data_IF_573501920883
#
_entry.id   IF_573501920883
#
_cell.length_a   1.000
_cell.length_b   1.000
_cell.length_c   1.000
_cell.angle_alpha   90.00
_cell.angle_beta   90.00
_cell.angle_gamma   90.00
#
_symmetry.space_group_name_H-M   'P 1'
#
loop_
_entity.id
_entity.type
_entity.pdbx_description
1 polymer ?
#
# COMPACT_ATOMS: atom_id res chain seq x y z
N UNK A 1 20.92 -33.30 -57.45
CA UNK A 1 20.59 -31.68 -58.66
C UNK A 1 19.45 -30.83 -58.22
N UNK A 2 19.78 -29.46 -57.78
CA UNK A 2 18.55 -28.28 -58.17
C UNK A 2 17.05 -27.85 -57.30
N UNK A 3 17.06 -27.19 -56.60
CA UNK A 3 16.05 -26.35 -55.80
C UNK A 3 14.89 -25.93 -56.05
N UNK A 4 13.95 -25.79 -55.22
CA UNK A 4 12.64 -25.66 -55.83
C UNK A 4 12.38 -24.04 -56.01
N UNK A 5 11.74 -23.96 -56.62
CA UNK A 5 11.51 -22.67 -57.08
C UNK A 5 10.16 -21.51 -56.28
N UNK A 6 10.46 -20.63 -56.30
CA UNK A 6 9.70 -19.64 -55.84
C UNK A 6 8.79 -19.08 -56.46
N UNK A 7 7.54 -18.99 -56.42
CA UNK A 7 6.48 -17.59 -57.18
C UNK A 7 5.70 -16.95 -56.01
N UNK A 8 5.00 -16.49 -56.01
CA UNK A 8 5.07 -14.57 -55.96
C UNK A 8 3.75 -14.55 -54.94
N UNK A 9 3.88 -13.47 -54.07
CA UNK A 9 3.10 -12.73 -53.16
C UNK A 9 1.61 -12.02 -54.10
N UNK A 10 0.61 -11.98 -53.04
CA UNK A 10 -0.16 -10.72 -52.98
C UNK A 10 -1.99 -11.34 -52.81
N UNK A 11 -2.69 -10.33 -52.54
CA UNK A 11 -3.18 -9.53 -51.63
C UNK A 11 -4.78 -9.79 -50.89
N UNK A 12 -5.28 -9.73 -49.76
CA UNK A 12 -6.39 -9.37 -49.30
C UNK A 12 -6.80 -9.15 -48.11
N UNK A 13 -7.37 -8.34 -47.27
CA UNK A 13 -7.61 -7.14 -46.48
C UNK A 13 -8.89 -8.03 -46.09
N UNK A 14 -9.10 -8.13 -44.14
CA UNK A 14 -10.34 -8.58 -43.57
C UNK A 14 -11.24 -9.71 -43.32
N UNK A 15 -11.06 -10.46 -42.16
CA UNK A 15 -12.64 -9.58 -41.20
C UNK A 15 -12.33 -10.96 -39.97
N UNK A 16 -12.21 -10.26 -38.39
CA UNK A 16 -13.20 -10.58 -37.70
C UNK A 16 -12.41 -12.49 -36.52
N UNK A 17 -12.01 -11.79 -35.56
CA UNK A 17 -12.60 -12.38 -33.68
C UNK A 17 -12.37 -13.89 -33.77
N UNK A 18 -11.68 -13.69 -33.01
CA UNK A 18 -11.66 -14.77 -31.57
C UNK A 18 -10.59 -14.73 -30.59
N UNK A 19 -11.05 -14.76 -29.57
CA UNK A 19 -10.47 -14.46 -28.00
C UNK A 19 -8.51 -14.45 -28.19
N UNK A 20 -7.80 -13.84 -27.89
CA UNK A 20 -6.49 -13.19 -26.98
C UNK A 20 -6.31 -13.50 -25.49
N UNK A 21 -7.04 -14.89 -24.92
CA UNK A 21 -6.34 -15.06 -23.73
C UNK A 21 -4.48 -14.98 -23.93
N UNK A 22 -4.41 -13.20 -23.36
CA UNK A 22 -3.17 -12.97 -23.32
C UNK A 22 -2.39 -13.49 -21.88
N UNK A 23 -2.18 -14.78 -21.77
CA UNK A 23 -1.14 -15.19 -20.81
C UNK A 23 0.02 -14.36 -20.76
N UNK A 24 0.11 -13.35 -20.16
CA UNK A 24 1.23 -12.66 -19.98
C UNK A 24 2.88 -13.37 -19.47
N UNK A 25 3.83 -12.92 -20.13
CA UNK A 25 4.78 -13.69 -19.15
C UNK A 25 5.39 -13.20 -18.04
N UNK A 26 5.14 -14.28 -17.04
CA UNK A 26 6.23 -13.54 -16.05
C UNK A 26 7.62 -13.49 -15.90
N UNK A 27 8.17 -12.05 -16.15
CA UNK A 27 9.07 -11.69 -15.76
C UNK A 27 10.04 -12.27 -14.60
N UNK A 28 10.99 -13.18 -14.60
CA UNK A 28 11.58 -13.42 -13.29
C UNK A 28 12.16 -12.24 -12.81
N UNK A 29 11.71 -11.65 -11.79
CA UNK A 29 11.96 -10.73 -10.58
C UNK A 29 13.30 -11.15 -10.27
N UNK A 30 14.33 -9.72 -10.96
CA UNK A 30 15.57 -9.73 -10.41
C UNK A 30 15.79 -9.54 -9.45
N UNK A 31 17.45 -10.30 -8.88
CA UNK A 31 18.04 -10.43 -7.45
C UNK A 31 17.54 -9.19 -6.70
N UNK A 32 17.66 -8.05 -7.32
CA UNK A 32 17.50 -6.52 -6.59
C UNK A 32 16.14 -6.54 -6.37
N UNK A 33 15.47 -6.86 -6.91
CA UNK A 33 13.50 -6.55 -6.34
C UNK A 33 13.29 -7.47 -5.44
N UNK A 34 13.69 -8.90 -5.24
CA UNK A 34 13.73 -9.62 -3.91
C UNK A 34 14.33 -8.91 -2.84
N UNK A 35 15.83 -8.37 -2.94
CA UNK A 35 16.16 -7.46 -1.61
C UNK A 35 15.80 -6.60 -1.27
N UNK A 36 15.37 -5.66 -2.22
CA UNK A 36 14.27 -4.12 -1.89
C UNK A 36 13.16 -4.82 -0.89
N UNK A 37 12.61 -5.78 -1.63
CA UNK A 37 11.27 -6.58 -0.88
C UNK A 37 11.43 -6.97 0.84
N UNK A 38 12.99 -7.43 0.86
CA UNK A 38 13.51 -7.64 2.19
C UNK A 38 13.34 -6.57 3.06
N UNK A 39 13.89 -5.73 2.33
CA UNK A 39 14.40 -4.48 3.29
C UNK A 39 13.11 -3.99 3.42
N UNK A 40 12.48 -3.56 3.05
CA UNK A 40 10.80 -3.48 3.15
C UNK A 40 10.07 -3.76 4.39
N UNK A 41 10.46 -5.66 4.09
CA UNK A 41 9.40 -5.64 4.95
C UNK A 41 10.45 -5.97 6.84
N UNK A 42 11.75 -5.70 6.56
CA UNK A 42 12.60 -5.80 7.80
C UNK A 42 12.33 -4.40 8.32
N UNK A 43 12.38 -3.21 7.95
CA UNK A 43 12.20 -2.10 8.58
C UNK A 43 10.83 -1.96 8.91
N UNK A 44 9.95 -2.28 8.11
CA UNK A 44 8.40 -2.44 8.50
C UNK A 44 7.80 -3.15 10.12
N UNK A 45 9.02 -3.85 10.33
CA UNK A 45 8.69 -4.83 11.22
C UNK A 45 9.84 -4.34 12.38
N UNK A 46 10.66 -3.44 12.36
CA UNK A 46 11.42 -2.79 12.70
C UNK A 46 10.83 -1.53 13.47
N UNK A 47 9.56 -1.14 12.79
CA UNK A 47 8.49 0.27 12.88
C UNK A 47 7.48 -0.22 13.86
N UNK A 48 7.05 -1.73 13.27
CA UNK A 48 6.06 -2.18 14.05
C UNK A 48 6.21 -2.34 15.75
N UNK A 49 7.52 -2.87 15.85
CA UNK A 49 7.99 -3.41 17.15
C UNK A 49 8.14 -1.54 18.01
N UNK A 50 8.74 -0.51 17.86
CA UNK A 50 8.75 0.60 18.71
C UNK A 50 6.87 0.98 18.61
N UNK A 51 6.14 1.02 17.60
CA UNK A 51 4.70 1.00 17.84
C UNK A 51 3.86 0.56 18.54
N UNK A 52 4.28 -1.05 18.48
CA UNK A 52 3.69 -1.71 19.27
C UNK A 52 3.42 -1.23 20.92
N UNK A 53 5.75 -1.05 21.27
CA UNK A 53 5.74 -0.41 22.50
C UNK A 53 5.13 0.88 23.07
N UNK A 54 4.66 1.62 21.90
CA UNK A 54 4.04 2.69 22.68
C UNK A 54 2.86 2.60 22.87
N UNK A 55 2.08 1.64 22.01
CA UNK A 55 1.05 1.38 22.13
C UNK A 55 0.66 0.35 23.34
N UNK A 56 1.44 -0.30 24.12
CA UNK A 56 1.74 -0.74 25.24
C UNK A 56 2.14 -0.63 26.50
N UNK A 57 2.69 1.04 26.31
CA UNK A 57 2.77 2.27 27.11
C UNK A 57 1.58 2.80 27.25
N UNK A 58 0.97 3.80 26.69
CA UNK A 58 -0.28 4.42 26.52
C UNK A 58 -1.21 3.12 27.13
N UNK A 59 -1.40 1.58 26.72
CA UNK A 59 -2.46 1.34 27.27
C UNK A 59 -2.73 1.10 28.98
N UNK A 60 -0.88 1.42 29.58
CA UNK A 60 -0.62 1.06 30.20
C UNK A 60 -0.97 2.56 32.02
N UNK A 61 -0.87 3.61 30.68
CA UNK A 61 -1.36 4.60 30.90
C UNK A 61 -3.07 4.93 30.92
N UNK A 62 -3.56 4.08 30.41
CA UNK A 62 -4.81 4.34 30.91
C UNK A 62 -5.43 5.10 29.71
N UNK A 63 -4.40 5.33 28.50
CA UNK A 63 -5.23 5.73 27.37
C UNK A 63 -5.83 4.82 26.17
N UNK A 64 -5.94 3.68 26.51
CA UNK A 64 -6.04 2.58 25.82
C UNK A 64 -8.11 2.45 25.71
N UNK A 65 -8.45 1.86 25.03
CA UNK A 65 -9.96 1.85 24.75
C UNK A 65 -10.37 1.78 23.61
N UNK A 66 -11.86 2.11 23.41
CA UNK A 66 -12.10 2.32 21.64
C UNK A 66 -11.75 3.21 20.88
N UNK A 67 -11.42 2.45 19.87
CA UNK A 67 -10.88 3.18 19.00
C UNK A 67 -12.09 4.33 18.00
N UNK A 68 -13.09 4.08 18.08
CA UNK A 68 -14.22 4.85 17.57
C UNK A 68 -15.38 4.67 18.51
N UNK A 69 -16.50 5.51 17.70
CA UNK A 69 -17.40 5.65 19.06
C UNK A 69 -18.46 4.37 18.44
N UNK A 70 -17.86 3.98 17.55
CA UNK A 70 -18.97 2.66 17.36
C UNK A 70 -18.18 1.53 18.26
N UNK A 71 -17.07 1.47 18.11
CA UNK A 71 -16.49 0.36 18.61
C UNK A 71 -16.61 0.34 20.59
N UNK A 72 -16.67 1.59 20.65
CA UNK A 72 -17.12 2.00 22.47
C UNK A 72 -18.97 1.49 22.56
N UNK A 73 -19.51 1.95 21.71
CA UNK A 73 -20.47 1.35 21.94
C UNK A 73 -20.71 -0.18 21.85
N UNK A 74 -20.40 -0.91 21.20
CA UNK A 74 -20.37 -2.30 20.78
C UNK A 74 -19.51 -3.10 22.30
N UNK A 75 -18.68 -2.17 23.03
CA UNK A 75 -17.71 -2.72 24.09
C UNK A 75 -19.17 -2.40 25.16
N UNK A 76 -19.53 -1.36 25.13
CA UNK A 76 -20.89 -0.96 26.31
C UNK A 76 -21.62 -1.62 26.30
N UNK A 77 -21.86 -2.62 25.28
CA UNK A 77 -23.26 -3.50 24.83
C UNK A 77 -23.15 -4.83 25.25
N UNK A 78 -21.52 -5.02 25.55
CA UNK A 78 -21.18 -6.20 25.83
C UNK A 78 -20.51 -6.21 27.31
N UNK A 79 -20.40 -5.16 27.97
CA UNK A 79 -20.26 -4.80 29.45
C UNK A 79 -18.97 -4.52 29.74
N UNK A 80 -18.19 -4.08 28.62
CA UNK A 80 -16.67 -4.10 28.45
C UNK A 80 -16.83 -2.58 28.35
N UNK A 81 -15.55 -1.77 29.57
CA UNK A 81 -15.03 -1.04 29.48
C UNK A 81 -15.27 -0.25 27.93
N UNK A 82 -15.90 1.06 28.07
CA UNK A 82 -16.21 1.72 26.99
C UNK A 82 -15.42 2.83 26.74
N UNK A 83 -14.39 3.59 27.44
CA UNK A 83 -13.59 4.48 27.23
C UNK A 83 -12.85 4.69 25.86
N UNK A 84 -13.21 5.81 25.18
CA UNK A 84 -12.66 6.29 24.21
C UNK A 84 -10.98 6.46 24.30
N UNK A 85 -9.82 5.79 23.16
CA UNK A 85 -8.80 5.51 23.49
C UNK A 85 -8.19 7.23 23.04
N UNK A 86 -6.93 7.45 23.80
CA UNK A 86 -6.30 8.67 23.39
C UNK A 86 -6.22 8.76 22.13
N UNK A 87 -6.10 9.84 21.22
CA UNK A 87 -5.53 10.08 19.68
C UNK A 87 -4.19 9.41 19.60
N UNK A 88 -2.91 9.43 20.40
CA UNK A 88 -2.04 8.65 20.86
C UNK A 88 -1.98 7.35 20.11
N UNK A 89 -3.03 6.49 21.18
CA UNK A 89 -3.46 5.23 20.85
C UNK A 89 -3.67 5.05 19.81
N UNK A 90 -4.78 5.88 19.12
CA UNK A 90 -5.73 5.41 17.62
C UNK A 90 -4.56 5.57 16.79
N UNK A 91 -3.64 6.91 16.80
CA UNK A 91 -2.58 6.91 15.78
C UNK A 91 -1.64 5.63 15.67
N UNK A 92 -1.40 5.45 16.80
CA UNK A 92 0.33 4.11 16.62
C UNK A 92 -0.32 2.75 16.43
N UNK A 93 -1.75 2.64 17.10
CA UNK A 93 -2.70 1.50 16.48
C UNK A 93 -2.73 1.77 14.65
N UNK A 94 -3.25 3.23 14.57
CA UNK A 94 -3.83 3.39 12.84
C UNK A 94 -2.12 2.82 11.75
N UNK A 95 -1.22 3.09 12.25
CA UNK A 95 0.41 2.84 11.71
C UNK A 95 0.24 1.39 11.74
N UNK A 96 0.50 0.35 12.92
CA UNK A 96 0.72 -0.61 13.03
C UNK A 96 -0.07 -1.72 11.98
N UNK A 97 -1.75 -1.15 11.83
CA UNK A 97 -2.83 -1.70 11.09
C UNK A 97 -2.34 -1.37 9.68
N UNK A 98 -1.80 -0.47 9.11
CA UNK A 98 -1.22 0.57 7.83
C UNK A 98 -0.48 -1.02 7.59
N UNK A 99 0.57 -1.11 8.11
CA UNK A 99 1.84 -1.93 7.99
C UNK A 99 1.76 -3.04 8.17
N UNK A 100 0.58 -3.99 9.03
CA UNK A 100 0.26 -5.05 8.49
C UNK A 100 -0.83 -5.56 7.11
N UNK A 101 -1.25 -4.33 6.71
CA UNK A 101 -1.98 -4.64 5.60
C UNK A 101 -1.58 -4.84 4.14
N UNK A 102 0.34 -4.22 4.39
CA UNK A 102 1.02 -4.33 3.22
C UNK A 102 1.78 -5.76 3.84
N UNK A 103 2.21 -5.86 5.09
CA UNK A 103 3.04 -6.87 5.45
C UNK A 103 1.88 -8.51 4.81
N UNK A 104 1.18 -8.42 5.47
CA UNK A 104 0.73 -9.69 4.78
C UNK A 104 0.06 -10.42 3.76
N UNK A 105 -0.17 -9.95 2.77
CA UNK A 105 -0.63 -10.46 1.94
C UNK A 105 1.20 -10.31 0.78
N UNK A 106 2.10 -9.64 1.18
CA UNK A 106 2.97 -9.46 0.33
C UNK A 106 4.36 -10.85 1.70
N UNK A 107 4.10 -11.36 2.35
CA UNK A 107 4.50 -12.24 3.13
C UNK A 107 4.39 -12.82 2.70
N UNK A 108 3.27 -13.68 1.76
CA UNK A 108 2.40 -14.63 1.40
C UNK A 108 2.81 -14.80 -0.18
N UNK A 109 3.40 -13.80 -1.00
CA UNK A 109 4.15 -13.49 -2.40
C UNK A 109 2.89 -13.41 -3.19
N UNK A 110 1.62 -12.69 -2.24
CA UNK A 110 0.23 -12.88 -3.13
C UNK A 110 -0.05 -11.12 -3.95
N UNK A 111 1.18 -11.19 -5.09
CA UNK A 111 0.78 -9.75 -5.33
C UNK A 111 -0.29 -9.28 -6.04
N UNK A 112 -1.17 -10.02 -6.02
CA UNK A 112 -2.38 -9.48 -6.56
C UNK A 112 -3.40 -8.82 -5.57
N UNK A 113 -2.65 -9.45 -4.29
CA UNK A 113 -3.34 -8.81 -2.60
C UNK A 113 -2.66 -7.78 -2.24
N UNK A 114 -1.55 -7.99 -2.95
CA UNK A 114 -0.24 -6.81 -1.99
C UNK A 114 -0.16 -5.22 -2.68
N UNK A 115 -0.45 -4.10 -1.55
CA UNK A 115 -0.76 -3.20 -1.68
C UNK A 115 0.36 -2.72 -2.47
N UNK A 116 0.71 -1.44 -2.85
CA UNK A 116 1.46 -0.71 -3.72
C UNK A 116 2.60 -0.98 -2.47
N UNK A 117 2.33 -0.16 -1.40
CA UNK A 117 2.83 0.16 0.00
C UNK A 117 2.11 0.27 1.09
N UNK A 118 2.67 0.50 2.22
CA UNK A 118 1.53 0.94 3.00
C UNK A 118 0.85 2.26 3.18
N UNK A 119 -0.17 1.98 4.00
CA UNK A 119 -0.78 3.52 4.01
C UNK A 119 -0.71 4.74 4.54
N UNK A 120 0.39 4.50 5.25
CA UNK A 120 0.78 5.93 6.10
C UNK A 120 2.38 5.61 6.07
N UNK A 121 2.85 6.89 5.72
CA UNK A 121 4.37 6.73 5.21
C UNK A 121 5.19 7.93 6.02
N UNK A 122 3.89 8.75 7.08
CA UNK A 122 5.49 9.18 8.17
C UNK A 122 4.89 9.10 9.83
N UNK A 123 5.26 9.28 10.41
CA UNK A 123 5.53 8.56 11.83
C UNK A 123 4.13 9.54 12.24
N UNK A 124 3.34 8.82 13.79
CA UNK A 124 2.75 9.39 14.34
C UNK A 124 3.05 10.86 15.03
N UNK A 125 2.26 11.47 15.25
CA UNK A 125 3.04 13.15 15.48
C UNK A 125 3.78 13.22 16.72
N UNK A 126 3.21 12.27 17.87
CA UNK A 126 3.76 11.99 19.32
C UNK A 126 5.03 11.14 18.92
N UNK A 127 5.60 11.03 17.99
CA UNK A 127 6.60 10.13 18.09
C UNK A 127 7.65 10.34 16.86
N UNK A 128 8.19 11.63 17.13
CA UNK A 128 9.25 12.14 16.19
C UNK A 128 10.69 11.52 16.12
N UNK A 129 10.94 10.72 17.03
CA UNK A 129 12.17 9.75 16.87
C UNK A 129 12.04 8.32 16.15
N UNK A 130 10.47 8.79 15.14
CA UNK A 130 10.92 7.63 13.93
C UNK A 130 11.28 8.23 13.23
N UNK A 131 11.11 9.45 13.10
CA UNK A 131 11.22 10.21 11.14
C UNK A 131 12.32 9.70 10.38
N UNK A 132 13.38 8.85 11.55
CA UNK A 132 14.65 8.83 10.28
C UNK A 132 14.28 7.20 9.66
N UNK A 133 13.73 6.68 10.78
CA UNK A 133 13.35 5.18 9.67
C UNK A 133 11.90 5.77 8.72
N UNK A 134 10.99 6.03 8.79
CA UNK A 134 10.28 6.69 7.57
C UNK A 134 10.69 7.42 6.62
N UNK A 135 12.08 8.07 6.83
CA UNK A 135 12.61 8.77 5.76
C UNK A 135 13.53 7.29 4.76
N UNK A 136 14.30 6.23 5.63
CA UNK A 136 14.75 5.27 4.49
C UNK A 136 13.29 4.15 4.20
N UNK A 137 12.13 3.98 4.72
CA UNK A 137 10.91 4.00 4.14
C UNK A 137 10.54 3.80 2.89
N UNK A 138 10.09 5.72 2.92
CA UNK A 138 10.00 6.47 1.32
C UNK A 138 10.70 6.23 0.48
N UNK A 139 12.58 6.13 0.91
CA UNK A 139 13.53 5.72 -0.04
C UNK A 139 12.80 4.26 -0.94
N UNK A 140 12.76 3.22 -0.02
CA UNK A 140 12.03 2.15 -0.19
C UNK A 140 10.82 1.95 -0.67
N UNK A 141 9.69 2.44 -1.00
CA UNK A 141 8.65 3.10 -1.90
C UNK A 141 8.75 4.06 -2.73
N UNK A 142 9.38 3.64 -3.93
CA UNK A 142 9.71 5.38 -4.54
C UNK A 142 8.16 5.61 -5.52
N UNK A 143 7.77 6.55 -5.85
CA UNK A 143 6.30 6.65 -6.23
C UNK A 143 5.20 6.79 -5.43
N UNK A 144 5.51 5.80 -4.51
CA UNK A 144 4.28 6.01 -3.13
C UNK A 144 3.97 6.59 -2.40
N UNK A 145 3.47 7.89 -2.31
CA UNK A 145 3.24 8.85 -1.19
C UNK A 145 2.54 8.58 0.04
N UNK A 146 1.85 7.14 -0.14
CA UNK A 146 1.49 6.95 1.11
C UNK A 146 -0.27 7.03 0.70
N UNK A 147 -1.24 6.71 1.39
CA UNK A 147 -2.65 7.23 1.28
C UNK A 147 -3.35 8.54 1.58
N UNK A 148 -2.29 8.58 2.99
CA UNK A 148 -3.07 10.00 3.38
C UNK A 148 -2.40 10.96 2.35
N UNK A 149 -1.22 11.19 2.04
CA UNK A 149 -0.71 12.16 1.20
C UNK A 149 -1.36 12.38 -0.52
N UNK A 150 -2.36 10.82 -0.86
CA UNK A 150 -3.16 10.99 -1.98
C UNK A 150 -4.26 11.51 -2.30
N UNK A 151 -4.98 11.47 -0.73
CA UNK A 151 -6.15 12.23 -0.81
C UNK A 151 -6.39 13.79 -1.47
N UNK A 152 -4.69 14.72 -0.83
CA UNK A 152 -4.81 16.18 -1.43
C UNK A 152 -4.66 16.49 -2.90
N UNK A 153 -4.36 15.53 -3.81
CA UNK A 153 -4.28 15.47 -5.19
C UNK A 153 -5.01 15.29 -6.21
N UNK A 154 -6.15 14.77 -5.99
CA UNK A 154 -7.22 14.19 -7.08
C UNK A 154 -8.13 15.55 -7.49
N UNK A 155 -7.72 16.25 -8.54
CA UNK A 155 -8.68 16.53 -9.46
C UNK A 155 -8.96 17.90 -8.57
N UNK A 156 -8.00 19.30 -9.41
CA UNK A 156 -8.56 20.37 -9.71
C UNK A 156 -8.23 20.26 -10.69
N UNK A 157 -8.73 20.08 -12.20
CA UNK A 157 -8.10 20.37 -13.37
C UNK A 157 -9.44 21.23 -13.91
N UNK A 158 -9.56 22.67 -13.84
CA UNK A 158 -10.55 23.80 -14.87
C UNK A 158 -10.02 23.62 -15.94
N UNK A 159 -10.49 23.32 -17.22
CA UNK A 159 -9.66 23.16 -18.75
C UNK A 159 -10.96 24.10 -19.31
N UNK A 160 -10.04 25.47 -19.81
CA UNK A 160 -10.42 26.71 -20.28
C UNK A 160 -9.95 26.11 -22.10
N UNK A 161 -11.03 25.87 -22.43
CA UNK A 161 -11.17 26.11 -23.80
C UNK A 161 -13.24 26.08 -24.15
N UNK A 162 -12.93 27.00 -25.34
CA UNK A 162 -12.35 28.38 -26.05
C UNK A 162 -13.60 29.56 -26.53
N UNK A 163 -13.12 30.64 -26.70
CA UNK A 163 -14.03 31.52 -27.23
C UNK A 163 -14.02 31.15 -28.69
N UNK A 164 -15.22 31.11 -29.47
CA UNK A 164 -15.42 31.44 -30.99
C UNK A 164 -16.47 32.26 -31.02
N UNK A 165 -15.85 33.40 -32.15
CA UNK A 165 -16.22 34.56 -32.86
C UNK A 165 -17.43 34.44 -33.88
#
# INVERSE_FOLDING_TARGET
MAAPPFLPQSPATSSHAAGNAASTPSTPRSPGTRQREQQRMDLLMEINVELLQEVSKLQAEGKGGATTPQHAAQLKQQGQPSDLASQEYIDALRHVQANFTYLMPAAQGDASKTPQGPALLGPPAHMPQLQPKYDKLKELFPGWPGLDQRGGHSSASPQPNGTAT
#
